data_IF_525806928586
#
_entry.id   IF_525806928586
#
_cell.length_a   1.000
_cell.length_b   1.000
_cell.length_c   1.000
_cell.angle_alpha   90.00
_cell.angle_beta   90.00
_cell.angle_gamma   90.00
#
_symmetry.space_group_name_H-M   'P 1'
#
loop_
_entity.id
_entity.type
_entity.pdbx_description
1 polymer ?
#
# COMPACT_ATOMS: atom_id res chain seq x y z
N UNK A 1 2.41 0.72 -25.34
CA UNK A 1 2.66 1.13 -24.19
C UNK A 1 3.11 -0.12 -23.58
N UNK A 2 3.94 0.57 -22.62
CA UNK A 2 4.81 -0.43 -21.83
C UNK A 2 3.95 -0.74 -20.28
N UNK A 3 4.12 -1.54 -19.62
CA UNK A 3 3.64 -2.08 -18.58
C UNK A 3 5.19 -2.22 -17.18
N UNK A 4 5.30 -1.53 -16.76
CA UNK A 4 6.33 -1.45 -15.39
C UNK A 4 5.76 -2.37 -14.36
N UNK A 5 5.95 -3.60 -14.11
CA UNK A 5 5.50 -3.98 -12.71
C UNK A 5 6.65 -4.00 -11.84
N UNK A 6 6.24 -2.88 -10.86
CA UNK A 6 7.62 -3.08 -10.15
C UNK A 6 6.93 -3.51 -8.05
N UNK A 7 8.37 -3.86 -7.26
CA UNK A 7 7.58 -3.99 -6.43
C UNK A 7 9.51 -3.49 -5.13
N UNK A 8 9.17 -3.17 -4.38
CA UNK A 8 10.41 -1.85 -3.17
C UNK A 8 10.22 -2.88 -1.67
N UNK A 9 11.42 -3.10 -1.86
CA UNK A 9 11.97 -3.25 -0.20
C UNK A 9 12.32 -1.96 0.89
N UNK A 10 11.99 -1.77 1.92
CA UNK A 10 12.23 -0.32 2.39
C UNK A 10 13.07 -0.96 4.19
N UNK A 11 14.02 0.17 4.30
CA UNK A 11 14.37 0.32 5.85
C UNK A 11 13.93 1.68 6.18
N UNK A 12 13.70 0.93 7.92
CA UNK A 12 13.18 1.90 8.47
C UNK A 12 13.88 2.44 9.78
N UNK A 13 13.88 3.49 10.39
CA UNK A 13 14.58 4.22 11.67
C UNK A 13 13.99 2.75 13.05
N UNK A 14 15.20 2.60 13.58
CA UNK A 14 15.36 1.46 14.53
C UNK A 14 15.24 2.69 16.16
N UNK A 15 14.23 2.72 16.99
CA UNK A 15 14.28 3.08 17.83
C UNK A 15 15.24 2.91 19.10
N UNK A 16 15.53 1.80 18.95
CA UNK A 16 16.45 1.18 19.83
C UNK A 16 18.41 1.59 19.86
N UNK A 17 18.28 2.10 18.54
CA UNK A 17 19.48 2.35 18.38
C UNK A 17 19.90 3.82 18.03
N UNK A 18 18.85 4.66 18.45
CA UNK A 18 18.67 6.40 18.79
C UNK A 18 19.34 6.71 19.84
N UNK A 19 19.51 5.99 21.21
CA UNK A 19 19.88 6.41 22.53
C UNK A 19 21.67 6.79 22.27
N UNK A 20 22.23 6.61 21.26
CA UNK A 20 23.53 6.61 21.05
C UNK A 20 24.23 7.67 19.62
N UNK A 21 23.32 7.74 18.81
CA UNK A 21 23.83 9.07 17.89
C UNK A 21 23.18 10.36 17.82
N UNK A 22 23.68 11.46 18.01
CA UNK A 22 23.59 13.09 17.66
C UNK A 22 23.71 13.19 17.07
N UNK A 23 23.74 12.43 15.91
CA UNK A 23 24.36 13.00 14.17
C UNK A 23 23.05 13.16 13.03
N UNK A 24 21.78 13.09 13.90
CA UNK A 24 20.96 13.26 12.95
C UNK A 24 20.56 14.86 12.56
N UNK A 25 21.21 15.67 12.29
CA UNK A 25 21.09 17.36 12.13
C UNK A 25 20.98 18.08 10.78
N UNK A 26 21.30 17.43 9.70
CA UNK A 26 20.78 17.17 8.30
C UNK A 26 20.02 16.92 7.63
N UNK A 27 18.77 17.61 7.00
CA UNK A 27 17.51 16.87 6.30
C UNK A 27 16.83 16.16 7.38
N UNK A 28 15.50 16.70 7.35
CA UNK A 28 14.45 16.04 8.30
C UNK A 28 14.39 14.64 8.04
N UNK A 29 14.61 13.88 9.11
CA UNK A 29 14.05 12.45 8.82
C UNK A 29 12.82 11.63 8.92
N UNK A 30 11.64 12.78 9.98
CA UNK A 30 10.57 12.97 9.28
C UNK A 30 10.13 13.00 7.86
N UNK A 31 10.55 13.24 6.91
CA UNK A 31 10.31 13.12 5.82
C UNK A 31 10.61 11.84 4.69
N UNK A 32 11.21 11.29 5.69
CA UNK A 32 11.55 9.61 4.68
C UNK A 32 11.21 8.71 5.68
N UNK A 33 10.29 8.37 6.04
CA UNK A 33 10.23 7.08 7.06
C UNK A 33 10.21 5.96 6.64
N UNK A 34 10.40 6.11 4.95
CA UNK A 34 10.99 4.34 4.70
C UNK A 34 11.79 4.36 3.42
N UNK A 35 13.12 4.33 3.78
CA UNK A 35 14.15 4.22 2.87
C UNK A 35 14.46 3.35 1.71
N UNK A 36 14.44 3.24 0.54
CA UNK A 36 14.24 2.17 -0.33
C UNK A 36 15.80 1.62 -0.07
N UNK A 37 15.43 0.40 -0.08
CA UNK A 37 16.63 -0.49 -0.13
C UNK A 37 16.77 -1.90 -1.03
N UNK A 38 16.10 -1.84 -1.96
CA UNK A 38 15.74 -2.50 -3.20
C UNK A 38 14.49 -2.25 -3.95
N UNK A 39 14.93 -2.30 -5.45
CA UNK A 39 14.10 -1.92 -6.31
C UNK A 39 14.02 -3.71 -7.39
N UNK A 40 12.77 -4.07 -7.81
CA UNK A 40 12.68 -5.02 -8.37
C UNK A 40 11.79 -5.17 -9.35
N UNK A 41 11.70 -5.14 -10.36
CA UNK A 41 10.98 -4.47 -11.55
C UNK A 41 10.85 -5.33 -12.90
N UNK A 42 10.08 -5.68 -13.94
CA UNK A 42 9.57 -5.87 -14.72
C UNK A 42 8.83 -5.20 -15.93
N UNK A 43 9.80 -4.91 -17.21
CA UNK A 43 9.02 -4.31 -18.20
C UNK A 43 7.79 -5.40 -19.36
N UNK A 44 7.23 -5.25 -19.37
CA UNK A 44 6.33 -6.04 -20.14
C UNK A 44 5.72 -5.07 -21.60
N UNK A 45 5.39 -5.52 -22.28
CA UNK A 45 4.91 -5.32 -23.70
C UNK A 45 3.82 -5.38 -23.33
N UNK A 46 2.92 -5.04 -24.86
CA UNK A 46 1.36 -4.72 -24.68
C UNK A 46 0.81 -6.32 -24.86
N UNK A 47 1.42 -7.21 -25.15
CA UNK A 47 0.98 -8.61 -25.20
C UNK A 47 1.49 -9.63 -23.66
N UNK A 48 1.96 -8.52 -22.94
CA UNK A 48 2.69 -9.24 -21.46
C UNK A 48 3.80 -9.69 -21.50
N UNK A 49 4.56 -9.57 -22.81
CA UNK A 49 6.02 -10.45 -22.55
C UNK A 49 6.99 -9.85 -22.15
N UNK A 50 7.79 -10.47 -21.00
CA UNK A 50 9.16 -9.67 -20.72
C UNK A 50 9.51 -9.01 -21.90
N UNK A 51 9.97 -7.95 -21.37
CA UNK A 51 11.13 -7.15 -22.71
C UNK A 51 12.18 -6.92 -21.85
N UNK A 52 12.33 -6.74 -20.44
CA UNK A 52 13.71 -6.71 -19.44
C UNK A 52 13.40 -6.81 -18.47
N UNK A 53 14.23 -6.95 -17.40
CA UNK A 53 13.96 -6.90 -15.89
C UNK A 53 15.19 -6.11 -14.95
N UNK A 54 14.68 -5.67 -14.00
CA UNK A 54 15.83 -4.89 -12.99
C UNK A 54 15.84 -5.28 -11.66
N UNK A 55 16.91 -5.08 -11.37
CA UNK A 55 16.68 -6.35 -9.81
C UNK A 55 17.72 -5.56 -9.24
N UNK A 56 18.01 -4.63 -8.16
CA UNK A 56 19.20 -3.23 -7.49
C UNK A 56 19.02 -3.34 -6.12
N UNK A 57 20.00 -3.87 -5.52
CA UNK A 57 20.31 -3.32 -4.03
C UNK A 57 20.86 -2.21 -3.42
N UNK A 58 20.29 -0.92 -2.59
CA UNK A 58 20.35 0.17 -2.30
C UNK A 58 21.23 0.41 -0.96
N UNK A 59 22.11 1.25 -1.03
CA UNK A 59 22.63 1.24 -0.01
C UNK A 59 22.07 2.64 0.66
N UNK A 60 21.68 2.15 2.06
CA UNK A 60 20.82 3.03 2.56
C UNK A 60 21.89 4.71 3.26
N UNK A 61 20.99 5.39 3.10
CA UNK A 61 22.51 7.02 3.43
C UNK A 61 21.22 7.60 4.86
N UNK A 62 20.03 7.38 5.08
CA UNK A 62 19.39 8.19 6.27
C UNK A 62 19.13 6.74 7.31
N UNK A 63 18.56 5.66 7.24
CA UNK A 63 18.90 4.53 8.01
C UNK A 63 20.42 3.85 7.64
N UNK A 64 21.13 3.97 8.52
CA UNK A 64 22.65 3.16 8.02
C UNK A 64 22.91 2.13 8.50
N UNK A 65 22.17 1.52 8.88
CA UNK A 65 21.84 -0.11 9.89
C UNK A 65 20.45 -0.36 8.98
N UNK A 66 20.63 -1.68 8.68
CA UNK A 66 19.40 -2.52 8.13
C UNK A 66 18.36 -3.05 9.77
N UNK A 67 17.02 -2.63 9.56
CA UNK A 67 16.16 -2.61 11.08
C UNK A 67 16.11 -4.19 10.84
N UNK A 68 16.30 -4.98 12.19
CA UNK A 68 16.64 -6.46 12.78
C UNK A 68 15.32 -7.15 12.33
N UNK A 69 14.07 -6.42 12.34
CA UNK A 69 12.77 -6.83 11.52
C UNK A 69 13.02 -6.65 10.04
N UNK A 70 13.14 -5.60 9.52
CA UNK A 70 13.57 -6.18 7.85
C UNK A 70 14.41 -6.80 7.62
N UNK A 71 15.47 -7.28 8.18
CA UNK A 71 16.53 -8.20 7.54
C UNK A 71 16.15 -9.45 8.04
N UNK A 72 15.04 -9.40 8.70
CA UNK A 72 14.59 -11.02 8.96
C UNK A 72 13.43 -11.50 7.84
N UNK A 73 12.82 -10.25 7.04
CA UNK A 73 11.36 -10.42 6.55
C UNK A 73 12.45 -10.23 5.00
N UNK A 74 12.86 -9.31 4.93
CA UNK A 74 13.57 -9.57 3.44
C UNK A 74 15.22 -10.22 3.07
N UNK A 75 16.09 -10.77 4.51
CA UNK A 75 17.38 -11.20 4.18
C UNK A 75 18.46 -10.23 3.44
N UNK A 76 17.63 -9.03 3.69
CA UNK A 76 18.59 -8.29 3.72
C UNK A 76 19.65 -7.48 4.65
N UNK A 77 20.91 -7.87 4.50
CA UNK A 77 21.40 -7.29 5.58
C UNK A 77 22.51 -6.43 5.29
N UNK A 78 22.89 -5.57 6.51
CA UNK A 78 24.04 -4.68 6.17
C UNK A 78 25.46 -5.02 5.22
N UNK A 79 25.87 -6.20 5.07
CA UNK A 79 27.27 -6.60 4.46
C UNK A 79 26.11 -6.89 3.01
N UNK A 80 25.16 -7.41 2.71
CA UNK A 80 24.08 -6.95 1.39
C UNK A 80 24.54 -5.63 0.54
N UNK A 81 23.93 -4.99 1.71
CA UNK A 81 23.86 -3.82 1.01
C UNK A 81 25.53 -2.71 1.37
N UNK A 82 26.11 -2.80 2.15
CA UNK A 82 28.08 -2.33 2.45
C UNK A 82 28.37 -1.72 0.77
N UNK A 83 28.45 -2.27 -0.01
CA UNK A 83 29.32 -1.85 -1.35
C UNK A 83 27.99 -1.68 -2.54
N UNK A 84 26.46 -1.43 -2.39
CA UNK A 84 25.96 -1.01 -3.65
C UNK A 84 25.62 0.25 -3.79
N UNK A 85 25.14 0.58 -4.26
CA UNK A 85 24.97 2.25 -4.96
C UNK A 85 24.10 2.95 -4.11
N UNK A 86 23.84 3.63 -4.19
CA UNK A 86 23.29 4.68 -3.35
C UNK A 86 21.72 4.84 -4.35
N UNK A 87 20.71 5.41 -3.54
CA UNK A 87 19.18 5.55 -4.25
C UNK A 87 19.44 6.57 -5.46
N UNK A 88 19.79 7.71 -5.56
CA UNK A 88 20.34 8.31 -6.84
C UNK A 88 20.77 8.01 -7.88
N UNK A 89 21.44 7.30 -7.63
CA UNK A 89 22.40 6.40 -8.89
C UNK A 89 21.22 5.30 -9.57
N UNK A 90 20.83 4.69 -8.82
CA UNK A 90 20.06 3.54 -8.86
C UNK A 90 18.64 3.61 -9.90
N UNK A 91 18.24 5.40 -9.04
CA UNK A 91 16.76 5.45 -9.89
C UNK A 91 17.18 5.84 -10.95
N UNK A 92 18.54 6.42 -11.47
CA UNK A 92 18.63 7.06 -12.97
C UNK A 92 18.86 5.78 -13.76
N UNK A 93 19.61 4.44 -13.03
CA UNK A 93 19.64 3.00 -13.95
C UNK A 93 17.70 2.63 -13.95
N UNK A 94 17.39 2.97 -13.13
CA UNK A 94 15.35 2.38 -13.04
C UNK A 94 14.99 3.64 -14.04
N UNK A 95 14.89 4.64 -14.72
CA UNK A 95 14.44 5.16 -15.48
C UNK A 95 15.09 5.18 -16.95
N UNK A 96 16.64 4.96 -17.25
CA UNK A 96 17.03 4.23 -18.19
C UNK A 96 16.43 3.10 -18.58
N UNK A 97 16.02 2.00 -17.28
CA UNK A 97 14.98 0.38 -17.52
C UNK A 97 14.16 1.22 -18.05
N UNK A 98 13.48 1.59 -17.87
CA UNK A 98 12.12 2.57 -17.88
C UNK A 98 11.97 3.05 -19.56
N UNK A 99 12.68 3.81 -19.92
CA UNK A 99 12.90 4.52 -21.34
C UNK A 99 11.80 5.59 -21.49
N UNK A 100 11.84 6.23 -22.48
CA UNK A 100 11.47 7.35 -22.54
C UNK A 100 9.70 7.10 -23.37
N UNK A 101 9.47 5.62 -23.18
CA UNK A 101 7.89 5.17 -23.62
C UNK A 101 6.56 5.37 -23.06
N UNK A 102 5.50 5.72 -23.76
CA UNK A 102 4.14 5.41 -22.78
C UNK A 102 4.54 4.61 -22.14
N UNK A 103 4.45 4.72 -20.57
CA UNK A 103 4.23 3.37 -19.57
C UNK A 103 2.89 3.66 -18.80
N UNK A 104 2.86 2.42 -18.54
CA UNK A 104 2.08 2.48 -16.63
C UNK A 104 2.42 1.42 -15.94
N UNK A 105 2.63 2.08 -14.77
CA UNK A 105 3.08 1.43 -13.81
C UNK A 105 2.38 0.29 -13.07
N UNK A 106 3.02 -0.77 -12.52
CA UNK A 106 1.80 -1.35 -12.14
C UNK A 106 2.73 -2.30 -10.69
N UNK A 107 1.83 -1.78 -9.56
CA UNK A 107 2.40 -2.10 -8.23
C UNK A 107 1.35 -3.04 -7.29
N UNK A 108 1.71 -4.25 -6.24
CA UNK A 108 0.66 -4.88 -5.92
C UNK A 108 0.12 -3.86 -5.28
N UNK A 109 0.25 -3.37 -3.89
CA UNK A 109 -0.01 -2.42 -3.26
C UNK A 109 -0.09 -0.61 -3.53
N UNK A 110 -0.85 0.04 -3.42
CA UNK A 110 -0.38 1.85 -3.33
C UNK A 110 0.82 1.91 -2.36
N UNK A 111 1.57 1.08 -1.45
CA UNK A 111 2.21 1.61 -0.29
C UNK A 111 3.57 2.27 -1.87
N UNK A 112 4.04 1.07 -2.29
CA UNK A 112 5.44 1.27 -3.30
C UNK A 112 5.46 2.42 -3.69
N UNK A 113 4.11 3.24 -4.84
CA UNK A 113 4.43 3.74 -5.32
C UNK A 113 4.22 5.55 -4.52
N UNK A 114 3.62 5.15 -3.16
CA UNK A 114 3.70 6.54 -2.05
C UNK A 114 5.08 6.69 -1.48
N UNK A 115 5.97 5.55 -1.32
CA UNK A 115 7.33 5.78 -0.60
C UNK A 115 7.84 6.33 -1.73
N UNK A 116 7.41 5.31 -3.36
CA UNK A 116 8.61 5.77 -3.87
C UNK A 116 8.61 7.71 -4.28
N UNK A 117 7.56 8.08 -4.20
CA UNK A 117 7.06 9.61 -4.28
C UNK A 117 8.03 10.21 -3.20
N UNK A 118 7.84 9.59 -1.92
CA UNK A 118 8.37 10.55 -0.67
C UNK A 118 10.13 10.49 -1.01
N UNK A 119 10.75 9.03 -1.50
CA UNK A 119 11.86 8.51 -1.55
C UNK A 119 12.68 10.03 -2.95
N UNK A 120 11.84 9.99 -4.08
CA UNK A 120 11.98 11.17 -5.14
C UNK A 120 12.02 12.53 -5.23
N UNK A 121 11.15 12.60 -3.38
CA UNK A 121 11.13 14.41 -3.30
C UNK A 121 12.33 14.22 -2.28
N UNK A 122 12.76 13.42 -0.89
CA UNK A 122 13.79 13.32 -0.36
C UNK A 122 15.16 13.83 -1.28
N UNK A 123 15.75 12.99 -2.49
CA UNK A 123 16.57 13.07 -2.96
C UNK A 123 16.35 14.34 -3.66
N UNK A 124 15.33 15.32 -3.84
CA UNK A 124 14.84 16.40 -5.03
C UNK A 124 15.03 15.76 -6.47
N UNK A 125 14.62 14.13 -6.62
CA UNK A 125 13.92 13.66 -8.54
C UNK A 125 12.55 14.50 -8.73
N UNK A 126 12.35 15.01 -9.81
CA UNK A 126 11.36 14.90 -10.53
C UNK A 126 10.21 13.95 -10.73
N UNK A 127 8.95 14.38 -9.82
CA UNK A 127 8.06 13.57 -10.19
C UNK A 127 7.27 13.54 -11.32
N UNK A 128 7.38 13.58 -11.97
CA UNK A 128 7.12 14.21 -13.54
C UNK A 128 6.63 12.45 -14.39
N UNK A 129 8.01 11.77 -14.34
CA UNK A 129 7.26 10.43 -14.65
C UNK A 129 6.79 9.41 -13.81
N UNK A 130 6.13 9.93 -12.97
CA UNK A 130 5.23 9.19 -12.67
C UNK A 130 3.66 9.37 -12.41
N UNK A 131 3.37 9.28 -13.89
CA UNK A 131 1.34 9.70 -14.21
C UNK A 131 0.59 8.81 -13.78
N UNK A 132 1.11 7.39 -14.03
CA UNK A 132 -0.27 6.30 -13.87
C UNK A 132 0.49 5.12 -13.69
N UNK A 133 -0.58 4.58 -12.90
CA UNK A 133 -0.48 3.51 -11.96
C UNK A 133 -1.60 2.76 -11.88
N UNK A 134 -1.63 1.57 -12.24
CA UNK A 134 -2.45 0.44 -11.47
C UNK A 134 -1.90 -0.58 -10.31
N UNK A 135 -2.83 -0.39 -9.68
CA UNK A 135 -3.27 -1.02 -8.08
C UNK A 135 -3.74 -2.77 -8.61
N UNK A 136 -2.73 -3.64 -8.77
CA UNK A 136 -2.83 -4.71 -9.23
C UNK A 136 -3.25 -5.56 -8.07
N UNK A 137 -3.47 -5.59 -6.76
CA UNK A 137 -4.17 -6.43 -5.80
C UNK A 137 -5.63 -5.74 -5.25
N UNK A 138 -5.71 -4.51 -5.57
CA UNK A 138 -7.38 -3.49 -5.80
C UNK A 138 -8.11 -4.83 -6.83
N UNK A 139 -7.71 -5.08 -8.14
CA UNK A 139 -8.30 -6.19 -9.24
C UNK A 139 -8.26 -6.97 -9.11
N UNK A 140 -6.97 -8.05 -8.52
CA UNK A 140 -6.82 -9.37 -7.98
C UNK A 140 -7.60 -9.49 -6.73
N UNK A 141 -8.10 -8.89 -5.53
CA UNK A 141 -9.24 -8.84 -4.72
C UNK A 141 -10.49 -9.18 -5.19
N UNK A 142 -10.82 -8.32 -6.40
CA UNK A 142 -12.08 -8.25 -7.04
C UNK A 142 -12.16 -9.40 -7.80
N UNK A 143 -11.71 -9.83 -8.69
CA UNK A 143 -11.39 -10.85 -9.55
C UNK A 143 -11.51 -12.06 -8.68
N UNK A 144 -11.09 -12.23 -7.66
CA UNK A 144 -11.23 -13.40 -6.90
C UNK A 144 -11.77 -13.23 -5.41
N UNK A 145 -13.12 -12.44 -5.21
CA UNK A 145 -14.43 -12.72 -4.62
C UNK A 145 -13.77 -12.25 -3.15
N UNK A 146 -12.82 -11.52 -2.64
CA UNK A 146 -12.49 -12.16 -1.26
C UNK A 146 -13.35 -11.15 -0.75
N UNK A 147 -14.01 -11.86 0.67
CA UNK A 147 -15.14 -11.42 1.79
C UNK A 147 -14.81 -9.88 1.65
N UNK A 148 -16.15 -8.85 2.13
CA UNK A 148 -15.88 -7.91 2.82
C UNK A 148 -14.99 -6.86 2.55
N UNK A 149 -14.81 -6.87 0.89
CA UNK A 149 -14.00 -6.10 0.21
C UNK A 149 -12.62 -6.24 0.96
N UNK A 150 -12.00 -6.88 1.26
CA UNK A 150 -10.91 -7.26 2.27
C UNK A 150 -9.39 -7.05 1.06
N UNK A 151 -8.45 -6.39 0.62
CA UNK A 151 -7.03 -6.76 0.51
C UNK A 151 -6.65 -7.67 0.35
N UNK A 152 -6.72 -8.98 -0.59
CA UNK A 152 -5.64 -10.33 -0.67
C UNK A 152 -4.54 -9.69 -0.71
N UNK A 153 -3.72 -10.60 0.42
CA UNK A 153 -2.03 -10.62 -0.02
C UNK A 153 -1.64 -11.29 -0.98
N UNK A 154 -0.32 -10.96 -1.26
CA UNK A 154 0.42 -11.71 -2.92
C UNK A 154 0.30 -13.35 -2.48
N UNK A 155 1.20 -13.17 -1.44
CA UNK A 155 0.97 -14.88 -1.21
C UNK A 155 -0.63 -15.83 -1.60
N UNK A 156 -1.59 -15.47 -0.87
CA UNK A 156 -2.35 -15.68 -0.94
C UNK A 156 -2.85 -15.75 -2.62
N UNK A 157 -2.71 -14.74 -3.17
CA UNK A 157 -3.53 -14.62 -4.48
C UNK A 157 -2.64 -15.55 -5.40
N UNK A 158 -1.24 -15.89 -5.03
CA UNK A 158 -0.32 -16.79 -5.98
C UNK A 158 -1.37 -18.11 -6.03
N UNK A 159 -1.51 -18.34 -3.97
CA UNK A 159 -1.94 -19.34 -3.51
C UNK A 159 -3.20 -20.12 -4.82
N UNK A 160 -4.19 -19.29 -4.25
CA UNK A 160 -5.68 -18.93 -5.01
C UNK A 160 -4.93 -19.60 -6.52
N UNK A 161 -4.70 -18.90 -7.28
CA UNK A 161 -4.84 -19.17 -8.39
C UNK A 161 -3.73 -20.08 -8.92
N UNK A 162 -2.91 -20.78 -8.18
CA UNK A 162 -1.67 -22.04 -8.64
C UNK A 162 -0.97 -21.67 -9.20
N UNK A 163 -0.53 -20.17 -8.56
CA UNK A 163 0.84 -19.87 -9.60
C UNK A 163 1.77 -20.54 -9.43
N UNK A 164 2.85 -21.11 -9.64
CA UNK A 164 4.41 -21.43 -9.18
C UNK A 164 5.15 -20.48 -8.07
N UNK A 165 5.41 -20.64 -6.92
CA UNK A 165 6.28 -19.94 -6.25
C UNK A 165 7.49 -20.59 -6.48
N UNK A 166 8.07 -20.05 -7.01
CA UNK A 166 10.44 -20.33 -7.71
C UNK A 166 11.25 -19.24 -6.85
N UNK A 167 10.13 -18.50 -5.92
CA UNK A 167 11.52 -17.24 -5.09
C UNK A 167 10.61 -17.12 -3.79
N UNK A 168 11.42 -16.54 -2.61
CA UNK A 168 11.49 -15.97 -1.94
C UNK A 168 10.49 -14.77 -1.86
N UNK A 169 9.08 -14.44 -0.48
CA UNK A 169 8.59 -13.50 -0.86
C UNK A 169 9.20 -12.52 0.02
N UNK A 170 9.26 -10.98 -0.05
CA UNK A 170 9.71 -9.97 0.70
C UNK A 170 11.62 -9.78 -0.41
N UNK A 171 11.55 -10.46 -1.46
CA UNK A 171 12.47 -10.09 -2.48
C UNK A 171 11.99 -9.26 -3.42
N UNK A 172 12.06 -8.09 -3.27
CA UNK A 172 11.13 -7.14 -4.22
C UNK A 172 11.33 -7.43 -5.61
N UNK A 173 11.92 -8.55 -6.57
CA UNK A 173 11.91 -9.07 -7.59
C UNK A 173 11.24 -9.60 -8.27
N UNK A 174 11.09 -10.57 -6.98
CA UNK A 174 10.06 -11.88 -6.80
C UNK A 174 8.73 -11.77 -6.79
N UNK A 175 9.00 -10.42 -5.52
CA UNK A 175 7.40 -9.94 -5.49
C UNK A 175 6.59 -8.99 -6.86
N UNK A 176 7.46 -8.62 -7.65
CA UNK A 176 7.30 -8.01 -9.17
C UNK A 176 6.89 -8.94 -10.20
N UNK A 177 7.82 -10.07 -10.00
CA UNK A 177 7.18 -10.87 -11.03
C UNK A 177 6.10 -11.83 -10.94
N UNK A 178 5.85 -12.00 -9.09
CA UNK A 178 4.53 -12.64 -9.02
C UNK A 178 3.49 -11.97 -9.55
N UNK A 179 3.09 -10.42 -9.03
CA UNK A 179 2.30 -9.42 -9.23
C UNK A 179 2.74 -9.35 -10.79
N UNK A 180 3.12 -9.68 -11.42
CA UNK A 180 3.12 -9.76 -13.13
C UNK A 180 2.77 -10.98 -13.27
N UNK A 181 2.84 -12.30 -13.00
CA UNK A 181 1.91 -13.15 -13.64
C UNK A 181 0.19 -13.04 -12.93
N UNK A 182 0.42 -12.57 -12.08
CA UNK A 182 -0.92 -12.23 -11.03
C UNK A 182 -1.74 -11.32 -12.49
N UNK A 183 -0.85 -10.38 -12.74
CA UNK A 183 -1.55 -9.37 -13.84
C UNK A 183 -2.04 -9.61 -14.78
N UNK A 184 -0.89 -10.42 -15.49
CA UNK A 184 -1.45 -11.26 -16.93
C UNK A 184 -2.50 -12.29 -16.66
N UNK A 185 -2.91 -13.05 -15.48
CA UNK A 185 -3.91 -13.92 -15.05
C UNK A 185 -5.25 -12.83 -15.18
N UNK A 186 -5.16 -11.36 -14.53
CA UNK A 186 -6.53 -11.28 -14.37
C UNK A 186 -7.00 -10.15 -15.24
N UNK A 187 -5.70 -9.87 -16.48
CA UNK A 187 -6.39 -8.52 -17.17
C UNK A 187 -7.33 -8.48 -17.92
N UNK A 188 -8.26 -7.32 -17.69
CA UNK A 188 -8.73 -6.95 -18.82
C UNK A 188 -9.07 -5.58 -19.04
N UNK A 189 -8.91 -5.30 -20.30
CA UNK A 189 -9.13 -3.81 -21.09
C UNK A 189 -10.32 -3.59 -20.46
N UNK A 190 -11.68 -3.75 -20.35
CA UNK A 190 -12.64 -2.96 -19.79
C UNK A 190 -12.67 -2.57 -18.24
N UNK A 191 -12.05 -3.20 -17.42
CA UNK A 191 -12.31 -3.19 -16.11
C UNK A 191 -10.60 -3.07 -15.91
N UNK A 192 -10.11 -3.29 -15.85
CA UNK A 192 -8.68 -2.39 -15.69
C UNK A 192 -8.34 -1.12 -16.17
N UNK A 193 -7.65 -0.19 -15.33
CA UNK A 193 -7.66 0.99 -16.15
C UNK A 193 -6.50 1.81 -15.37
N UNK A 194 -5.74 2.68 -15.82
CA UNK A 194 -4.17 3.49 -14.89
C UNK A 194 -5.26 4.52 -14.44
N UNK A 195 -4.97 4.37 -12.84
CA UNK A 195 -5.31 5.54 -11.97
C UNK A 195 -4.22 6.74 -12.15
N UNK A 196 -4.80 8.25 -12.16
CA UNK A 196 -3.78 8.95 -11.88
C UNK A 196 -2.85 9.22 -10.64
N UNK A 197 -1.58 9.27 -9.96
CA UNK A 197 -1.38 9.71 -9.18
C UNK A 197 -1.37 10.91 -9.00
N UNK A 198 -2.18 11.32 -7.78
CA UNK A 198 -2.43 12.78 -7.56
C UNK A 198 -1.64 12.70 -5.93
N UNK A 199 -0.30 13.69 -6.26
CA UNK A 199 0.18 14.03 -4.77
C UNK A 199 -0.56 14.72 -3.51
N UNK A 200 -1.66 15.35 -3.94
CA UNK A 200 -3.06 15.91 -2.91
C UNK A 200 -3.49 14.80 -3.00
N UNK A 201 -3.71 13.90 -1.54
CA UNK A 201 -5.11 13.54 -1.71
C UNK A 201 -6.03 14.60 -1.09
N UNK A 202 -6.85 14.37 -1.74
CA UNK A 202 -8.11 14.71 -1.66
C UNK A 202 -8.56 15.38 -0.29
N UNK A 203 -8.22 16.21 0.65
CA UNK A 203 -9.04 16.61 1.87
C UNK A 203 -9.80 15.36 2.14
N UNK A 204 -10.02 14.19 2.85
CA UNK A 204 -10.89 13.84 3.20
C UNK A 204 -11.40 14.94 4.56
N UNK A 205 -12.38 15.33 3.78
CA UNK A 205 -13.37 16.00 4.92
C UNK A 205 -13.95 14.55 6.15
N UNK A 206 -13.40 14.25 6.65
CA UNK A 206 -13.76 13.55 7.85
C UNK A 206 -15.08 14.34 8.30
N UNK A 207 -16.01 13.44 8.14
CA UNK A 207 -17.09 14.29 9.32
C UNK A 207 -16.69 13.92 10.53
N UNK A 208 -17.09 15.03 11.42
CA UNK A 208 -16.94 15.31 12.55
C UNK A 208 -17.36 13.66 13.78
N UNK A 209 -16.34 12.84 13.87
CA UNK A 209 -16.94 12.18 14.58
C UNK A 209 -18.38 12.43 15.88
N UNK A 210 -19.12 12.16 15.21
CA UNK A 210 -20.64 12.63 15.99
C UNK A 210 -20.62 11.60 17.25
N UNK A 211 -20.38 12.12 18.02
CA UNK A 211 -20.68 11.24 19.57
C UNK A 211 -21.74 11.68 19.79
N UNK A 212 -22.12 10.28 20.20
CA UNK A 212 -23.77 10.71 21.01
C UNK A 212 -24.49 11.07 22.38
N UNK A 213 -24.34 11.85 23.05
CA UNK A 213 -24.97 11.99 24.29
C UNK A 213 -26.31 10.83 24.51
N UNK A 214 -25.11 9.76 25.30
CA UNK A 214 -26.41 8.25 25.25
C UNK A 214 -26.82 8.89 26.67
N UNK A 215 -26.19 9.57 27.05
CA UNK A 215 -27.09 9.95 28.96
C UNK A 215 -28.41 10.89 28.63
N UNK A 216 -28.26 11.79 27.22
CA UNK A 216 -29.54 12.67 27.17
C UNK A 216 -30.50 11.49 26.49
N UNK A 217 -30.14 10.57 25.94
CA UNK A 217 -30.63 9.78 24.96
C UNK A 217 -31.45 9.06 25.84
N UNK A 218 -30.94 8.38 27.04
CA UNK A 218 -32.04 7.64 28.08
C UNK A 218 -32.20 8.57 28.73
N UNK A 219 -32.63 9.32 28.96
CA UNK A 219 -33.07 10.48 29.62
C UNK A 219 -34.34 11.11 29.28
N UNK A 220 -34.15 10.64 27.85
CA UNK A 220 -35.41 11.10 27.21
C UNK A 220 -36.39 10.06 26.76
N UNK A 221 -35.90 8.48 26.82
CA UNK A 221 -36.74 7.68 27.40
C UNK A 221 -37.50 7.57 28.28
N UNK A 222 -36.68 7.82 29.48
CA UNK A 222 -37.25 7.85 30.65
C UNK A 222 -38.43 8.74 31.29
N UNK A 223 -37.84 10.13 30.12
CA UNK A 223 -39.19 10.69 30.37
C UNK A 223 -40.46 10.26 29.74
N UNK A 224 -40.42 10.24 28.65
CA UNK A 224 -41.04 9.62 27.36
C UNK A 224 -42.19 8.06 28.20
N UNK A 225 -41.11 7.16 28.99
CA UNK A 225 -41.98 6.13 29.73
C UNK A 225 -42.73 6.52 31.02
N UNK A 226 -42.04 7.73 31.20
CA UNK A 226 -42.55 8.10 32.61
C UNK A 226 -42.06 7.22 34.04
N UNK A 227 -40.44 6.82 33.82
CA UNK A 227 -39.78 5.70 34.85
C UNK A 227 -38.70 5.90 34.31
N UNK A 228 -37.90 5.45 35.16
CA UNK A 228 -36.04 4.90 35.12
C UNK A 228 -36.41 3.76 34.01
N UNK A 229 -34.74 3.44 33.65
CA UNK A 229 -34.85 2.48 32.56
C UNK A 229 -33.80 1.70 33.20
N UNK A 230 -33.95 0.25 33.00
CA UNK A 230 -33.17 -0.84 33.74
C UNK A 230 -31.49 -0.47 32.84
N UNK A 231 -30.94 -1.36 33.49
CA UNK A 231 -29.33 -1.65 33.24
C UNK A 231 -29.54 -2.27 31.37
N UNK A 232 -30.78 -3.21 31.41
CA UNK A 232 -30.82 -3.97 30.23
C UNK A 232 -31.55 -3.13 29.21
N UNK A 233 -32.42 -2.25 29.54
CA UNK A 233 -32.99 -1.49 28.70
C UNK A 233 -31.79 -0.62 28.04
N UNK A 234 -31.43 -0.01 28.96
CA UNK A 234 -30.06 0.78 28.66
C UNK A 234 -29.21 0.23 27.51
N UNK A 235 -28.81 -0.79 27.96
CA UNK A 235 -27.97 -1.90 26.97
C UNK A 235 -28.89 -2.17 25.49
N UNK A 236 -29.91 -2.52 25.19
CA UNK A 236 -30.91 -2.61 24.40
C UNK A 236 -30.66 -1.74 23.52
N UNK A 237 -31.21 -0.26 24.28
CA UNK A 237 -30.96 0.95 23.26
C UNK A 237 -29.74 0.97 22.71
N UNK A 238 -28.51 1.09 23.53
CA UNK A 238 -27.11 1.01 22.70
C UNK A 238 -26.99 0.25 21.84
N UNK A 239 -27.04 -1.08 21.77
CA UNK A 239 -26.89 -1.85 20.74
C UNK A 239 -28.19 -1.42 19.50
N UNK A 240 -29.44 -1.40 19.64
CA UNK A 240 -30.04 -0.58 18.34
C UNK A 240 -29.21 0.25 18.13
N UNK A 241 -28.92 1.35 18.72
CA UNK A 241 -28.63 2.66 18.32
C UNK A 241 -27.03 2.47 17.25
N UNK A 242 -26.31 1.16 17.72
CA UNK A 242 -24.96 0.78 17.01
C UNK A 242 -25.38 0.21 15.99
N UNK A 243 -26.23 -0.68 15.70
CA UNK A 243 -27.05 -1.37 14.59
C UNK A 243 -27.04 -0.48 13.60
N UNK A 244 -28.12 0.61 13.83
CA UNK A 244 -28.42 1.38 12.76
C UNK A 244 -27.44 2.48 12.35
N UNK A 245 -26.47 2.69 13.21
CA UNK A 245 -25.38 3.84 13.07
C UNK A 245 -24.26 2.93 11.90
N UNK A 246 -23.98 1.01 12.29
CA UNK A 246 -23.51 0.12 10.97
C UNK A 246 -24.09 -0.23 10.05
N UNK A 247 -25.50 0.49 9.87
CA UNK A 247 -26.37 0.41 8.86
C UNK A 247 -26.86 -1.17 8.53
N UNK A 248 -26.57 -2.07 9.61
CA UNK A 248 -26.51 -3.66 9.86
C UNK A 248 -28.04 -3.85 9.02
N UNK A 249 -29.10 -3.06 8.68
CA UNK A 249 -30.53 -3.60 8.72
C UNK A 249 -30.91 -2.67 7.50
N UNK A 250 -29.95 -1.85 6.76
CA UNK A 250 -30.59 -0.71 5.65
C UNK A 250 -31.18 -1.91 4.79
N UNK A 251 -32.39 -1.59 3.91
CA UNK A 251 -32.83 -2.05 3.00
C UNK A 251 -32.60 -1.68 1.88
N UNK A 252 -31.68 -1.82 0.67
CA UNK A 252 -31.39 -1.38 0.01
C UNK A 252 -32.30 -1.78 -1.50
N UNK A 253 -33.45 -0.62 -1.70
CA UNK A 253 -34.76 -0.55 -2.13
C UNK A 253 -34.60 -1.22 -3.32
N UNK A 254 -34.90 -2.47 -4.13
CA UNK A 254 -35.23 -3.28 -5.28
C UNK A 254 -36.52 -1.51 -5.96
N UNK A 255 -35.19 -1.67 -7.14
CA UNK A 255 -36.29 -0.62 -8.50
C UNK A 255 -37.65 -1.19 -8.70
N UNK A 256 -38.33 -0.71 -8.62
CA UNK A 256 -39.61 -1.26 -9.51
C UNK A 256 -39.38 -0.92 -10.79
N UNK A 257 -39.64 -2.39 -11.12
CA UNK A 257 -40.14 -1.99 -12.82
C UNK A 257 -41.37 -1.51 -13.13
#
# INVERSE_FOLDING_TARGET
MNYIIYDLEFNQKDKRSDENNTDLSTKNVSDLPFEIIQIGALKLDNDFQTLSTFNSLIKPTVYKSIHPHVESLTQITDEKVAFCRYFPDVYEDFLEFIGDGEITLCVWGTVDIKELIRNLKFYNFPISNISKYIDVQKYASTHLKTLNKSRIGLRNAIELLNIPINGEFHDAFNDAYYTAEIFKFIYNNEIIRPSVYTSAPPKRISKPKEDIDMTSLIHQFEKMYNREMTEEEKSIIKLAYIMGKTGQFIKNGDIPQ
#
